data_IF_117169035447
#
_entry.id   IF_117169035447
#
_cell.length_a   1.000
_cell.length_b   1.000
_cell.length_c   1.000
_cell.angle_alpha   90.00
_cell.angle_beta   90.00
_cell.angle_gamma   90.00
#
_symmetry.space_group_name_H-M   'P 1'
#
loop_
_entity.id
_entity.type
_entity.pdbx_description
1 polymer ?
#
# COMPACT_ATOMS: atom_id res chain seq x y z
N UNK A 1 -9.09 -19.69 -5.82
CA UNK A 1 -9.69 -18.25 -4.84
C UNK A 1 -8.47 -17.05 -5.70
N UNK A 2 -9.28 -16.08 -6.55
CA UNK A 2 -8.75 -15.20 -6.83
C UNK A 2 -8.71 -13.91 -6.12
N UNK A 3 -7.77 -13.72 -4.68
CA UNK A 3 -7.06 -12.45 -4.50
C UNK A 3 -7.00 -11.41 -5.12
N UNK A 4 -8.61 -10.52 -5.56
CA UNK A 4 -8.83 -9.51 -6.05
C UNK A 4 -7.98 -8.00 -5.35
N UNK A 5 -7.19 -8.09 -6.34
CA UNK A 5 -5.89 -6.98 -6.13
C UNK A 5 -6.74 -5.60 -6.81
N UNK A 6 -8.05 -5.60 -6.60
CA UNK A 6 -8.36 -4.59 -7.11
C UNK A 6 -8.51 -2.78 -7.13
N UNK A 7 -7.71 -2.58 -5.62
CA UNK A 7 -8.06 -1.13 -5.05
C UNK A 7 -6.33 -0.92 -4.90
N UNK A 8 -5.23 -1.93 -4.99
CA UNK A 8 -4.04 -1.42 -4.02
C UNK A 8 -3.05 -1.08 -5.91
N UNK A 9 -2.93 -0.08 -6.05
CA UNK A 9 -1.61 0.71 -6.69
C UNK A 9 -0.20 -0.18 -6.54
N UNK A 10 0.10 -0.78 -7.42
CA UNK A 10 1.67 -0.62 -7.73
C UNK A 10 2.77 0.40 -7.21
N UNK A 11 2.05 1.27 -8.00
CA UNK A 11 2.69 2.84 -7.76
C UNK A 11 1.98 3.66 -7.37
N UNK A 12 2.50 4.58 -6.23
CA UNK A 12 2.03 6.27 -5.74
C UNK A 12 2.84 7.27 -6.07
N UNK A 13 2.48 8.46 -5.71
CA UNK A 13 3.25 9.30 -5.64
C UNK A 13 3.53 9.81 -4.56
N UNK A 14 5.17 9.72 -4.46
CA UNK A 14 5.56 10.00 -3.00
C UNK A 14 5.54 11.20 -2.77
N UNK A 15 5.12 11.14 -1.07
CA UNK A 15 4.61 12.64 -0.39
C UNK A 15 5.78 13.55 -0.27
N UNK A 16 7.53 13.63 -0.85
CA UNK A 16 7.91 14.17 -0.22
C UNK A 16 8.45 14.79 -1.75
N UNK A 17 8.61 14.08 -3.12
CA UNK A 17 9.41 14.95 -4.34
C UNK A 17 8.50 14.93 -5.43
N UNK A 18 6.91 14.20 -4.60
CA UNK A 18 5.70 14.42 -5.92
C UNK A 18 6.34 13.13 -7.26
N UNK A 19 7.44 12.35 -6.99
CA UNK A 19 7.86 11.69 -8.25
C UNK A 19 7.65 10.36 -7.77
N UNK A 20 7.97 9.03 -8.24
CA UNK A 20 7.38 7.94 -8.31
C UNK A 20 7.77 6.87 -7.26
N UNK A 21 7.09 6.67 -5.85
CA UNK A 21 7.41 5.46 -5.45
C UNK A 21 6.87 3.71 -5.68
N UNK A 22 7.62 3.36 -5.85
CA UNK A 22 7.12 1.85 -6.03
C UNK A 22 7.47 0.93 -4.86
N UNK A 23 5.86 -0.12 -5.08
CA UNK A 23 6.16 -0.93 -3.59
C UNK A 23 7.60 -1.83 -4.00
N UNK A 24 7.94 -2.06 -3.04
CA UNK A 24 8.99 -3.18 -2.17
C UNK A 24 8.43 -3.82 -1.35
N UNK A 25 7.97 -3.69 -0.79
CA UNK A 25 7.44 -4.62 0.16
C UNK A 25 5.73 -4.94 0.92
N UNK A 26 5.53 -6.03 0.87
CA UNK A 26 3.81 -6.15 1.15
C UNK A 26 3.60 -7.38 2.17
N UNK A 27 3.45 -7.01 3.23
CA UNK A 27 2.89 -7.06 4.51
C UNK A 27 1.49 -7.47 4.70
N UNK A 28 0.96 -8.59 5.05
CA UNK A 28 -0.69 -8.89 5.63
C UNK A 28 -0.37 -9.40 7.19
N UNK A 29 -0.86 -8.41 7.86
CA UNK A 29 -0.79 -8.77 9.01
C UNK A 29 -2.48 -8.98 9.02
N UNK A 30 -2.60 -10.07 10.47
CA UNK A 30 -3.84 -10.87 10.90
C UNK A 30 -5.02 -9.60 11.37
N UNK A 31 -5.07 -9.14 10.47
CA UNK A 31 -6.27 -7.95 10.95
C UNK A 31 -7.27 -7.40 9.71
N UNK A 32 -7.43 -7.84 8.48
CA UNK A 32 -8.47 -7.41 7.63
C UNK A 32 -7.62 -6.51 6.89
N UNK A 33 -6.42 -6.02 6.85
CA UNK A 33 -5.66 -4.97 6.41
C UNK A 33 -4.29 -5.52 6.01
N UNK A 34 -4.13 -4.91 4.79
CA UNK A 34 -2.67 -5.32 3.79
C UNK A 34 -2.03 -3.99 4.35
N UNK A 35 -0.68 -4.10 4.54
CA UNK A 35 0.35 -3.10 4.51
C UNK A 35 1.28 -2.99 3.62
N UNK A 36 1.57 -2.10 3.12
CA UNK A 36 2.62 -1.87 1.73
C UNK A 36 3.45 -0.32 1.71
N UNK A 37 4.80 -1.13 1.61
CA UNK A 37 5.87 0.01 1.74
C UNK A 37 6.29 -0.09 0.37
N UNK A 38 6.72 1.65 -0.10
CA UNK A 38 6.63 1.86 -1.06
C UNK A 38 7.68 2.69 -0.88
N UNK A 39 9.13 3.04 -2.05
CA UNK A 39 10.22 3.39 -1.97
C UNK A 39 10.24 4.20 -3.50
N UNK A 40 10.18 5.62 -2.98
CA UNK A 40 10.27 6.94 -4.47
C UNK A 40 11.55 6.35 -4.96
N UNK A 41 12.07 5.95 -6.59
CA UNK A 41 13.11 5.58 -7.16
C UNK A 41 13.70 7.19 -7.67
N UNK A 42 13.07 8.27 -7.27
CA UNK A 42 13.54 9.81 -7.47
C UNK A 42 14.41 10.10 -6.33
N UNK A 43 14.30 10.29 -4.70
CA UNK A 43 14.80 10.73 -4.00
C UNK A 43 14.84 9.27 -2.78
N UNK A 44 14.95 8.70 -3.28
CA UNK A 44 14.75 7.13 -2.06
C UNK A 44 13.95 7.18 -1.12
N UNK A 45 13.04 8.15 -0.92
CA UNK A 45 11.74 7.51 0.27
C UNK A 45 11.05 7.11 0.30
N UNK A 46 10.75 6.73 1.43
CA UNK A 46 10.43 5.17 2.01
C UNK A 46 9.32 5.84 2.78
N UNK A 47 7.90 5.09 2.37
CA UNK A 47 6.64 5.37 2.61
C UNK A 47 5.76 3.95 2.64
N UNK A 48 4.93 4.20 3.95
CA UNK A 48 3.98 2.66 4.16
C UNK A 48 2.52 3.19 4.28
N UNK A 49 1.86 2.61 3.37
CA UNK A 49 0.80 2.66 3.34
C UNK A 49 -0.06 1.08 3.80
N UNK A 50 -1.46 1.60 4.51
CA UNK A 50 -2.49 0.25 4.79
C UNK A 50 -3.69 0.69 3.69
N UNK A 51 -4.02 -0.92 3.39
CA UNK A 51 -5.12 -0.68 2.72
C UNK A 51 -5.97 -1.83 3.14
N UNK A 52 -6.98 -1.51 3.57
CA UNK A 52 -7.93 -2.48 3.68
C UNK A 52 -9.41 -2.23 3.52
N UNK A 53 -10.05 -3.00 3.67
CA UNK A 53 -11.50 -3.14 3.47
C UNK A 53 -12.05 -2.88 5.32
N UNK A 54 -12.45 -1.54 5.53
CA UNK A 54 -13.37 -1.86 6.73
C UNK A 54 -14.07 -3.18 7.08
N UNK A 55 -14.25 -4.45 7.38
CA UNK A 55 -14.94 -5.31 7.96
C UNK A 55 -14.92 -4.79 9.25
N UNK A 56 -15.81 -3.80 9.22
CA UNK A 56 -16.67 -3.39 10.42
C UNK A 56 -18.43 -2.95 9.38
N UNK A 57 -18.72 -3.61 8.95
CA UNK A 57 -20.49 -3.52 9.32
C UNK A 57 -20.73 -4.18 10.24
N UNK A 58 -20.75 -3.67 11.57
CA UNK A 58 -21.40 -4.06 12.37
C UNK A 58 -22.89 -4.33 11.81
N UNK A 59 -23.75 -5.21 12.14
CA UNK A 59 -25.33 -5.47 12.64
C UNK A 59 -25.41 -6.13 13.30
#
# INVERSE_FOLDING_TARGET
>A
MIHYRLDVPDTVKCSVCGGVAVEIEESYPEGGFITITYKCKDCGHIEKRQYGRPTSIID
#
